data_IF_395512553750
#
_entry.id   IF_395512553750
#
_cell.length_a   1.000
_cell.length_b   1.000
_cell.length_c   1.000
_cell.angle_alpha   90.00
_cell.angle_beta   90.00
_cell.angle_gamma   90.00
#
_symmetry.space_group_name_H-M   'P 1'
#
loop_
_entity.id
_entity.type
_entity.pdbx_description
1 polymer ?
#
# COMPACT_ATOMS: atom_id res chain seq x y z
N UNK A 1 -10.17 7.83 25.97
CA UNK A 1 -9.01 8.36 25.38
C UNK A 1 -8.57 9.32 24.57
N UNK A 2 -9.93 9.61 24.07
CA UNK A 2 -9.92 11.21 23.05
C UNK A 2 -9.64 12.29 23.88
N UNK A 3 -9.80 12.31 25.31
CA UNK A 3 -9.43 13.24 26.06
C UNK A 3 -8.49 13.26 27.03
N UNK A 4 -7.69 12.16 26.83
CA UNK A 4 -6.57 11.82 27.79
C UNK A 4 -5.26 12.16 26.39
N UNK A 5 -5.61 11.81 25.20
CA UNK A 5 -5.04 11.97 23.74
C UNK A 5 -4.86 13.71 23.53
N UNK A 6 -6.02 14.78 23.97
CA UNK A 6 -5.66 15.50 24.03
C UNK A 6 -4.87 16.36 25.01
N UNK A 7 -5.17 16.20 26.52
CA UNK A 7 -3.75 16.89 27.30
C UNK A 7 -2.72 16.23 27.00
N UNK A 8 -2.59 15.08 26.46
CA UNK A 8 -1.21 14.47 26.64
C UNK A 8 -0.72 15.68 25.00
N UNK A 9 -1.49 16.12 24.30
CA UNK A 9 -0.73 16.68 23.31
C UNK A 9 -0.48 18.25 23.28
N UNK A 10 -1.13 18.59 24.21
CA UNK A 10 -1.12 19.63 25.00
C UNK A 10 -0.42 20.25 25.67
N UNK A 11 0.02 19.00 26.85
CA UNK A 11 1.25 19.00 27.36
C UNK A 11 2.12 18.66 26.56
N UNK A 12 2.44 18.05 25.57
CA UNK A 12 3.91 17.78 24.42
C UNK A 12 4.11 19.48 23.89
N UNK A 13 2.85 19.70 23.19
CA UNK A 13 3.25 21.45 22.80
C UNK A 13 3.60 22.18 23.58
N UNK A 14 3.33 22.39 25.31
CA UNK A 14 3.90 23.29 26.33
C UNK A 14 4.68 23.13 26.36
N UNK A 15 5.06 21.86 26.79
CA UNK A 15 6.85 21.58 26.87
C UNK A 15 7.57 21.76 25.91
N UNK A 16 7.20 21.38 24.50
CA UNK A 16 8.23 22.03 23.68
C UNK A 16 8.52 23.26 23.17
N UNK A 17 7.42 24.46 23.50
CA UNK A 17 6.97 25.97 23.62
C UNK A 17 8.59 26.07 24.83
N UNK A 18 8.63 25.39 25.83
CA UNK A 18 9.70 25.91 27.33
C UNK A 18 11.21 25.11 26.74
N UNK A 19 11.59 24.79 25.66
CA UNK A 19 13.01 23.59 25.55
C UNK A 19 14.59 24.05 26.23
N UNK A 20 14.24 25.23 26.98
CA UNK A 20 15.32 25.76 27.45
C UNK A 20 15.90 24.89 28.62
N UNK A 21 15.33 24.02 29.12
CA UNK A 21 15.73 23.01 30.29
C UNK A 21 16.55 21.14 29.94
N UNK A 22 17.19 21.18 30.05
CA UNK A 22 17.45 19.52 30.30
C UNK A 22 16.16 18.56 30.61
N UNK A 23 16.20 17.74 29.79
CA UNK A 23 15.15 16.76 30.17
C UNK A 23 13.59 17.13 29.52
N UNK A 24 13.41 18.52 29.02
CA UNK A 24 11.93 18.87 28.50
C UNK A 24 12.12 18.53 27.04
N UNK A 25 12.48 18.02 26.21
CA UNK A 25 13.09 17.03 25.24
C UNK A 25 11.99 16.00 25.06
N UNK A 26 12.67 15.20 26.39
CA UNK A 26 12.49 14.15 26.42
C UNK A 26 10.76 13.62 26.97
N UNK A 27 10.81 14.92 27.96
CA UNK A 27 9.00 14.52 28.32
C UNK A 27 8.29 15.07 27.21
N UNK A 28 8.58 16.10 26.54
CA UNK A 28 8.00 16.58 25.50
C UNK A 28 7.56 15.45 24.49
N UNK A 29 8.79 14.71 24.22
CA UNK A 29 8.59 13.20 23.53
C UNK A 29 7.39 11.86 24.09
N UNK A 30 7.70 11.99 25.22
CA UNK A 30 6.85 10.96 25.97
C UNK A 30 5.08 11.30 25.86
N UNK A 31 5.24 12.66 25.85
CA UNK A 31 3.77 13.26 25.90
C UNK A 31 3.19 12.84 24.23
N UNK A 32 3.87 13.25 23.60
CA UNK A 32 3.60 13.35 22.09
C UNK A 32 3.33 12.28 21.81
N UNK A 33 4.11 10.99 22.50
CA UNK A 33 4.20 9.04 22.07
C UNK A 33 2.54 8.53 22.87
N UNK A 34 2.48 9.37 23.99
CA UNK A 34 1.23 9.27 24.71
C UNK A 34 -0.27 9.66 24.06
N UNK A 35 0.23 10.92 23.12
CA UNK A 35 -1.31 11.63 22.45
C UNK A 35 -1.33 10.59 21.34
N UNK A 36 -0.39 10.12 20.36
CA UNK A 36 -0.65 9.35 19.51
C UNK A 36 -1.29 8.22 19.78
N UNK A 37 -0.97 7.68 21.05
CA UNK A 37 -1.37 6.01 21.54
C UNK A 37 -2.56 6.27 22.01
N UNK A 38 -3.23 7.21 23.03
CA UNK A 38 -4.22 7.46 23.22
C UNK A 38 -5.53 8.17 22.14
N UNK A 39 -5.04 8.08 20.72
CA UNK A 39 -5.52 8.59 19.55
C UNK A 39 -5.78 7.53 18.82
N UNK A 40 -4.74 6.72 19.19
CA UNK A 40 -5.12 5.25 17.93
C UNK A 40 -6.13 4.07 18.99
N UNK A 41 -5.67 4.58 20.43
CA UNK A 41 -6.78 3.41 21.23
C UNK A 41 -8.50 3.76 20.86
N UNK A 42 -8.36 5.20 20.91
CA UNK A 42 -9.48 5.97 20.64
C UNK A 42 -10.18 5.53 19.60
N UNK A 43 -9.43 5.92 17.82
CA UNK A 43 -9.95 4.72 17.05
C UNK A 43 -10.40 3.63 16.67
N UNK A 44 -9.94 2.63 17.70
CA UNK A 44 -9.69 1.44 17.66
C UNK A 44 -10.90 0.68 18.80
N UNK A 45 -11.62 1.58 19.44
CA UNK A 45 -12.41 1.64 20.55
C UNK A 45 -13.96 2.06 19.65
N UNK A 46 -13.87 3.46 18.55
CA UNK A 46 -14.93 3.80 17.89
C UNK A 46 -15.17 3.43 16.37
N UNK A 47 -14.13 2.66 15.78
CA UNK A 47 -14.28 2.48 14.56
C UNK A 47 -13.96 0.58 14.51
N UNK A 48 -14.71 0.35 13.02
CA UNK A 48 -14.73 -1.46 13.14
C UNK A 48 -13.86 -1.50 11.84
N UNK A 49 -13.74 -3.06 11.44
CA UNK A 49 -12.94 -3.32 10.41
C UNK A 49 -11.83 -2.35 9.77
N UNK A 50 -12.32 -2.25 8.34
CA UNK A 50 -11.83 -1.33 7.43
C UNK A 50 -11.12 0.16 7.56
N UNK A 51 -12.68 0.85 8.21
CA UNK A 51 -12.87 1.98 8.86
C UNK A 51 -11.38 2.46 9.79
N UNK A 52 -11.29 1.65 10.71
CA UNK A 52 -9.98 1.51 11.77
C UNK A 52 -8.54 1.59 10.98
N UNK A 53 -8.28 1.11 9.79
CA UNK A 53 -7.23 0.85 8.66
C UNK A 53 -6.85 2.12 8.15
N UNK A 54 -8.32 2.65 7.73
CA UNK A 54 -8.20 4.29 6.82
C UNK A 54 -7.76 5.10 7.92
N UNK A 55 -8.28 5.25 8.93
CA UNK A 55 -7.84 6.01 10.18
C UNK A 55 -6.46 6.20 10.50
N UNK A 56 -6.04 4.89 10.98
CA UNK A 56 -4.57 4.94 11.61
C UNK A 56 -3.76 5.01 9.81
N UNK A 57 -3.85 5.02 8.89
CA UNK A 57 -3.10 5.19 7.83
C UNK A 57 -3.18 6.93 7.69
N UNK A 58 -4.15 7.07 7.87
CA UNK A 58 -4.46 8.70 7.97
C UNK A 58 -3.42 9.48 9.22
N UNK A 59 -3.57 9.13 10.03
CA UNK A 59 -3.11 9.83 11.08
C UNK A 59 -1.44 9.79 10.80
N UNK A 60 -0.48 9.01 10.30
CA UNK A 60 0.57 9.13 9.36
C UNK A 60 1.31 10.24 9.12
N UNK A 61 0.39 10.52 7.98
CA UNK A 61 1.08 11.82 7.34
C UNK A 61 0.80 13.26 8.46
N UNK A 62 0.03 12.97 9.10
CA UNK A 62 -0.33 14.19 10.19
C UNK A 62 0.90 13.85 11.15
N UNK A 63 1.28 12.84 11.89
CA UNK A 63 2.64 12.76 12.66
C UNK A 63 3.99 13.05 11.76
N UNK A 64 3.78 13.14 10.48
CA UNK A 64 5.05 13.23 9.51
C UNK A 64 5.53 14.98 9.16
N UNK A 65 4.37 15.10 9.06
CA UNK A 65 4.06 16.87 8.85
C UNK A 65 4.57 17.51 10.38
N UNK A 66 4.30 17.45 11.71
CA UNK A 66 4.54 17.42 13.22
C UNK A 66 6.41 16.58 13.39
N UNK A 67 6.41 15.68 12.83
CA UNK A 67 8.15 15.47 12.46
C UNK A 67 8.95 16.02 11.54
N UNK A 68 8.38 16.74 10.59
CA UNK A 68 9.22 17.98 9.45
C UNK A 68 9.38 19.18 10.30
N UNK A 69 8.06 19.58 11.24
CA UNK A 69 8.11 20.96 11.72
C UNK A 69 8.81 20.73 13.35
N UNK A 70 9.28 19.47 14.04
CA UNK A 70 9.41 19.56 15.33
C UNK A 70 10.50 18.20 15.29
N UNK A 71 12.13 18.25 15.13
CA UNK A 71 12.64 17.36 14.66
C UNK A 71 13.18 16.60 15.67
N UNK A 72 11.77 15.36 16.25
CA UNK A 72 11.94 14.91 17.06
C UNK A 72 11.92 13.40 16.57
N UNK A 73 13.15 12.17 16.47
CA UNK A 73 13.34 11.26 16.43
C UNK A 73 12.33 10.07 16.59
N UNK A 74 11.95 10.70 18.16
CA UNK A 74 10.57 9.48 18.39
C UNK A 74 9.50 9.57 17.49
N UNK A 75 9.07 10.76 16.54
CA UNK A 75 7.63 10.46 16.21
C UNK A 75 7.90 10.13 14.46
N UNK A 76 9.10 10.20 14.12
CA UNK A 76 9.66 8.85 12.70
C UNK A 76 9.55 8.33 13.05
N UNK A 77 10.05 7.44 14.34
CA UNK A 77 9.69 5.99 14.79
C UNK A 77 8.57 5.78 14.90
N UNK A 78 7.22 6.52 15.47
CA UNK A 78 6.38 6.46 15.46
C UNK A 78 5.03 5.85 14.26
N UNK A 79 5.65 6.75 13.37
CA UNK A 79 5.03 6.25 11.66
C UNK A 79 5.65 5.29 11.75
N UNK A 80 6.96 4.80 11.34
CA UNK A 80 7.18 3.17 11.59
C UNK A 80 6.30 2.75 12.29
N UNK A 81 6.22 2.25 13.32
CA UNK A 81 5.48 1.78 14.33
C UNK A 81 3.62 1.26 13.59
N UNK A 82 3.37 2.24 13.76
CA UNK A 82 1.67 2.83 12.78
C UNK A 82 1.66 2.08 11.58
N UNK A 83 2.42 2.44 10.37
CA UNK A 83 2.69 1.97 9.27
C UNK A 83 2.87 0.54 9.80
N UNK A 84 3.48 -0.23 10.44
CA UNK A 84 4.19 -1.86 10.60
C UNK A 84 2.83 -2.13 11.63
N UNK A 85 1.71 -1.72 12.19
CA UNK A 85 0.40 -1.83 12.89
C UNK A 85 -0.58 -2.20 11.41
N UNK A 86 -0.40 -0.83 10.85
CA UNK A 86 -1.56 -1.21 9.38
C UNK A 86 -1.28 -2.28 8.34
N UNK A 87 -0.49 -2.88 8.62
CA UNK A 87 0.47 -3.75 7.53
C UNK A 87 0.05 -5.52 8.14
N UNK A 88 0.43 -5.37 9.64
CA UNK A 88 0.52 -6.37 10.44
C UNK A 88 -1.29 -6.93 10.52
N UNK A 89 -2.10 -6.01 10.41
CA UNK A 89 -3.63 -5.92 10.26
C UNK A 89 -4.03 -6.42 8.92
N UNK A 90 -3.36 -6.23 8.09
CA UNK A 90 -4.30 -6.45 6.74
C UNK A 90 -3.56 -7.73 6.64
N UNK A 91 -2.24 -8.17 6.84
CA UNK A 91 -1.91 -9.38 6.70
C UNK A 91 -2.70 -10.71 7.75
N UNK A 92 -2.95 -10.59 8.90
CA UNK A 92 -3.72 -10.92 9.94
C UNK A 92 -5.06 -11.12 9.34
N UNK A 93 -5.72 -10.35 9.10
CA UNK A 93 -7.02 -10.15 8.84
C UNK A 93 -7.51 -10.05 7.59
N UNK A 94 -7.28 -10.85 6.54
CA UNK A 94 -7.46 -10.54 5.21
C UNK A 94 -8.90 -9.76 4.91
N UNK A 95 -10.29 -10.03 5.43
CA UNK A 95 -11.22 -10.11 5.27
C UNK A 95 -11.76 -8.80 6.05
N UNK A 96 -10.90 -7.48 5.95
CA UNK A 96 -11.04 -6.04 6.80
C UNK A 96 -11.78 -5.43 5.88
N UNK A 97 -11.98 -5.62 4.48
CA UNK A 97 -13.01 -5.30 3.67
C UNK A 97 -14.46 -6.55 3.90
N UNK A 98 -15.49 -5.86 4.15
CA UNK A 98 -17.15 -6.87 4.46
C UNK A 98 -17.59 -6.74 3.32
N UNK A 99 -18.65 -7.80 3.26
CA UNK A 99 -18.88 -8.03 1.95
C UNK A 99 -19.45 -7.81 1.05
N UNK A 100 -19.83 -6.33 1.28
CA UNK A 100 -20.47 -5.37 0.62
C UNK A 100 -19.83 -4.25 0.44
N UNK A 101 -19.10 -4.04 -0.98
CA UNK A 101 -17.82 -3.44 -1.32
C UNK A 101 -18.33 -2.45 -2.29
N UNK A 102 -19.55 -2.66 -2.51
CA UNK A 102 -20.06 -1.37 -3.63
C UNK A 102 -19.98 -2.54 -4.80
N UNK A 103 -20.98 -2.03 -5.90
CA UNK A 103 -21.13 -2.59 -7.07
C UNK A 103 -20.77 -1.82 -8.62
N UNK A 104 -20.15 -0.18 -7.82
CA UNK A 104 -19.27 0.53 -8.89
C UNK A 104 -18.04 0.31 -9.28
N UNK A 105 -17.50 0.19 -10.30
CA UNK A 105 -15.94 0.18 -10.27
C UNK A 105 -15.51 1.21 -10.10
N UNK A 106 -14.12 0.84 -9.26
CA UNK A 106 -13.11 2.07 -9.32
C UNK A 106 -14.32 2.38 -7.74
N UNK A 107 -15.28 3.19 -7.65
CA UNK A 107 -15.97 4.24 -6.58
C UNK A 107 -16.84 3.00 -6.01
N UNK A 108 -15.57 2.44 -4.61
CA UNK A 108 -16.40 1.70 -4.48
C UNK A 108 -15.38 1.51 -2.72
N UNK A 109 -15.98 0.45 -1.97
CA UNK A 109 -15.01 0.66 -0.68
C UNK A 109 -13.60 0.39 -0.76
N UNK A 110 -13.42 -0.40 -2.32
CA UNK A 110 -11.78 -0.54 -2.15
C UNK A 110 -10.95 0.70 -2.45
N UNK A 111 -11.44 1.55 -3.24
CA UNK A 111 -10.68 2.62 -3.08
C UNK A 111 -10.44 3.15 -2.11
N UNK A 112 -11.55 3.22 -0.85
CA UNK A 112 -11.60 3.76 0.43
C UNK A 112 -10.48 3.21 1.00
N UNK A 113 -10.51 2.05 1.12
CA UNK A 113 -10.07 0.88 2.09
C UNK A 113 -8.50 0.57 1.91
N UNK A 114 -8.03 0.97 0.76
CA UNK A 114 -6.62 0.91 0.33
C UNK A 114 -6.49 1.75 -0.61
N UNK A 115 -7.05 2.49 -1.54
CA UNK A 115 -6.70 3.66 -1.83
C UNK A 115 -6.18 5.02 -1.58
N UNK A 116 -7.20 4.94 -0.19
CA UNK A 116 -6.67 6.31 0.55
C UNK A 116 -5.76 5.94 1.26
N UNK A 117 -5.37 4.59 2.03
CA UNK A 117 -3.82 4.51 2.60
C UNK A 117 -2.73 4.59 1.76
N UNK A 118 -2.89 3.80 0.45
CA UNK A 118 -1.82 4.37 -0.26
C UNK A 118 -1.15 5.93 -0.45
N UNK A 119 -2.60 6.70 -0.70
CA UNK A 119 -2.11 8.26 -1.27
C UNK A 119 -1.80 8.78 0.34
N UNK A 120 -2.20 8.03 1.84
CA UNK A 120 -1.36 8.43 3.08
C UNK A 120 0.13 8.53 3.13
N UNK A 121 -0.01 6.95 2.49
CA UNK A 121 1.71 6.55 2.95
C UNK A 121 2.36 7.03 1.89
N UNK A 122 2.15 7.07 0.45
CA UNK A 122 3.07 8.07 -0.20
C UNK A 122 2.77 9.46 -0.03
N UNK A 123 2.62 10.44 0.29
CA UNK A 123 2.69 11.42 1.17
C UNK A 123 3.45 11.93 2.34
N UNK A 124 3.10 10.38 3.53
CA UNK A 124 4.04 10.42 4.30
C UNK A 124 4.91 10.04 4.12
N UNK A 125 5.65 9.45 3.27
CA UNK A 125 7.40 8.82 2.90
C UNK A 125 7.79 9.85 2.48
N UNK A 126 7.25 10.79 1.40
CA UNK A 126 7.74 12.21 0.79
C UNK A 126 8.38 13.62 1.97
N UNK A 127 7.23 13.46 2.92
CA UNK A 127 7.88 14.50 3.72
C UNK A 127 8.83 14.19 4.95
N UNK A 128 8.45 12.17 5.07
CA UNK A 128 9.80 12.04 6.03
C UNK A 128 11.37 11.83 5.17
N UNK A 129 11.10 11.58 3.96
CA UNK A 129 12.59 11.66 3.07
C UNK A 129 12.92 13.17 2.99
N UNK A 130 12.14 14.26 3.00
CA UNK A 130 12.90 15.52 3.04
C UNK A 130 13.82 15.79 3.80
N UNK A 131 13.31 15.24 5.31
CA UNK A 131 14.29 15.08 6.23
C UNK A 131 15.72 14.09 6.11
N UNK A 132 15.58 12.96 6.06
CA UNK A 132 16.47 11.76 6.17
C UNK A 132 15.71 10.67 5.03
N UNK A 133 16.25 9.80 4.28
CA UNK A 133 16.41 8.49 3.88
C UNK A 133 16.47 7.68 4.80
N UNK A 134 15.69 7.46 5.53
CA UNK A 134 15.59 6.48 6.65
C UNK A 134 14.74 4.93 7.18
N UNK A 135 14.80 4.68 7.60
CA UNK A 135 13.57 2.98 8.15
C UNK A 135 12.29 3.82 7.93
N UNK A 136 11.83 4.44 8.84
CA UNK A 136 10.45 5.17 8.69
C UNK A 136 10.15 5.51 7.15
N UNK A 137 10.67 6.38 6.33
CA UNK A 137 10.78 7.06 5.62
C UNK A 137 10.81 5.81 3.72
N UNK A 138 11.39 4.94 4.55
CA UNK A 138 11.75 3.87 3.47
C UNK A 138 10.50 2.63 3.77
N UNK A 139 10.18 2.70 4.93
CA UNK A 139 8.99 1.50 5.38
C UNK A 139 6.94 2.34 4.45
N UNK A 140 7.03 3.61 5.00
CA UNK A 140 5.90 4.37 4.41
C UNK A 140 6.09 4.23 3.13
N UNK A 141 7.49 4.73 2.03
CA UNK A 141 7.49 4.44 0.75
C UNK A 141 6.88 2.92 0.24
N UNK A 142 7.44 1.78 1.12
CA UNK A 142 7.07 0.45 1.04
C UNK A 142 5.45 -0.16 1.01
N UNK A 143 5.03 0.82 2.06
CA UNK A 143 3.51 0.66 2.51
C UNK A 143 2.67 1.45 1.16
N UNK A 144 3.12 2.08 0.86
CA UNK A 144 2.24 3.13 -0.40
C UNK A 144 2.67 1.92 -1.52
N UNK A 145 2.95 1.58 -2.16
CA UNK A 145 3.95 0.43 -3.22
C UNK A 145 2.60 -0.73 -2.92
N UNK A 146 3.07 -1.13 -1.88
CA UNK A 146 2.03 -2.29 -1.54
C UNK A 146 0.96 -2.49 -1.38
N UNK A 147 -0.07 -1.23 -1.16
CA UNK A 147 -1.73 -0.71 -0.94
C UNK A 147 -2.06 -0.28 -2.44
N UNK A 148 -0.87 -0.17 -3.16
CA UNK A 148 -1.47 0.49 -4.84
C UNK A 148 -1.46 -0.89 -5.00
N UNK A 149 -0.30 -1.60 -4.89
CA UNK A 149 -0.54 -3.26 -5.35
C UNK A 149 -1.89 -4.01 -4.99
N UNK A 150 -2.38 -3.81 -3.87
CA UNK A 150 -3.32 -4.52 -3.39
C UNK A 150 -4.83 -3.44 -4.25
N UNK A 151 -4.95 -2.44 -4.13
CA UNK A 151 -6.06 -1.34 -4.41
C UNK A 151 -6.13 -1.88 -6.19
N UNK A 152 -4.82 -1.96 -6.90
CA UNK A 152 -4.91 -2.40 -8.36
C UNK A 152 -5.33 -3.98 -8.70
N UNK A 153 -5.07 -4.84 -7.70
CA UNK A 153 -5.76 -6.33 -7.83
C UNK A 153 -7.22 -6.15 -7.37
N UNK A 154 -7.36 -5.72 -6.18
CA UNK A 154 -8.76 -5.79 -5.66
C UNK A 154 -9.89 -5.31 -7.06
N UNK A 155 -9.35 -4.65 -7.23
CA UNK A 155 -10.44 -3.49 -8.23
C UNK A 155 -10.41 -4.56 -9.54
N UNK A 156 -9.43 -5.21 -10.00
CA UNK A 156 -9.23 -5.99 -11.20
C UNK A 156 -10.58 -7.75 -10.86
N UNK A 157 -10.25 -7.80 -9.60
CA UNK A 157 -10.99 -8.70 -8.89
C UNK A 157 -12.38 -8.56 -8.42
N UNK A 158 -12.78 -7.19 -8.09
CA UNK A 158 -13.85 -6.73 -8.20
C UNK A 158 -14.66 -6.50 -9.75
N UNK A 159 -13.92 -6.05 -10.68
CA UNK A 159 -14.02 -5.77 -11.83
C UNK A 159 -14.66 -6.94 -12.90
N UNK A 160 -14.02 -8.04 -12.45
CA UNK A 160 -13.77 -9.43 -13.44
C UNK A 160 -15.04 -10.37 -12.85
N UNK A 161 -15.31 -10.04 -11.55
CA UNK A 161 -16.31 -11.13 -10.74
C UNK A 161 -17.88 -10.18 -10.30
N UNK A 162 -17.91 -9.40 -10.98
CA UNK A 162 -19.51 -8.39 -10.95
C UNK A 162 -19.66 -7.92 -9.21
N UNK A 163 -18.26 -7.44 -8.88
CA UNK A 163 -18.52 -7.29 -7.37
C UNK A 163 -18.25 -7.78 -6.06
N UNK A 164 -18.07 -9.59 -6.85
CA UNK A 164 -17.82 -10.10 -5.55
C UNK A 164 -16.32 -10.52 -5.36
N UNK A 165 -15.21 -9.90 -4.74
CA UNK A 165 -13.91 -10.17 -4.61
C UNK A 165 -13.79 -11.44 -4.15
N UNK A 166 -14.05 -12.38 -3.25
CA UNK A 166 -14.16 -13.35 -2.81
C UNK A 166 -14.55 -14.80 -3.76
N UNK A 167 -15.11 -14.60 -4.91
CA UNK A 167 -15.19 -15.59 -5.78
C UNK A 167 -13.97 -16.76 -5.62
N UNK A 168 -14.22 -17.51 -5.43
CA UNK A 168 -13.22 -18.87 -5.16
C UNK A 168 -12.12 -18.92 -6.49
N UNK A 169 -12.50 -19.08 -8.22
CA UNK A 169 -12.08 -18.86 -8.82
C UNK A 169 -11.67 -17.59 -9.46
N UNK A 170 -10.40 -17.78 -10.00
CA UNK A 170 -9.63 -17.25 -11.07
C UNK A 170 -9.64 -17.29 -12.39
N UNK A 171 -10.53 -15.76 -13.66
CA UNK A 171 -10.64 -16.52 -14.73
C UNK A 171 -9.16 -16.14 -15.84
N UNK A 172 -8.70 -16.49 -16.67
CA UNK A 172 -7.79 -16.22 -17.51
C UNK A 172 -7.86 -14.78 -17.72
N UNK A 173 -8.60 -14.15 -18.00
CA UNK A 173 -8.84 -12.93 -18.06
C UNK A 173 -8.43 -11.88 -16.88
N UNK A 174 -9.04 -12.64 -15.54
CA UNK A 174 -8.43 -12.09 -14.36
C UNK A 174 -6.70 -12.39 -14.17
N UNK A 175 -6.10 -13.53 -14.25
CA UNK A 175 -5.13 -13.91 -13.97
C UNK A 175 -4.20 -12.96 -15.07
N UNK A 176 -4.07 -12.78 -16.13
CA UNK A 176 -3.43 -12.30 -17.12
C UNK A 176 -3.73 -10.51 -17.28
N UNK A 177 -4.82 -9.51 -16.29
CA UNK A 177 -4.57 -8.44 -16.01
C UNK A 177 -4.47 -8.28 -14.75
N UNK A 178 -4.00 -9.04 -13.74
CA UNK A 178 -3.19 -9.20 -12.68
C UNK A 178 -1.48 -9.20 -12.81
N UNK A 179 -1.28 -9.84 -13.66
CA UNK A 179 0.26 -10.38 -14.11
C UNK A 179 0.35 -9.05 -14.81
N UNK A 180 0.16 -8.30 -15.51
CA UNK A 180 0.05 -6.97 -16.23
C UNK A 180 -0.34 -6.29 -15.51
N UNK A 181 -0.55 -5.62 -14.27
CA UNK A 181 -0.15 -4.73 -13.26
C UNK A 181 0.99 -5.01 -13.21
N UNK A 182 1.58 -6.15 -12.24
CA UNK A 182 2.75 -6.65 -11.87
C UNK A 182 3.78 -6.52 -13.00
N UNK A 183 3.87 -6.31 -14.08
CA UNK A 183 4.88 -6.34 -15.17
C UNK A 183 4.61 -4.70 -15.31
N UNK A 184 3.83 -3.42 -15.50
CA UNK A 184 3.54 -2.42 -15.17
C UNK A 184 4.27 -1.57 -14.10
N UNK A 185 4.14 -2.37 -13.07
CA UNK A 185 4.45 -2.03 -11.51
C UNK A 185 6.23 -2.43 -11.75
N UNK A 186 6.60 -3.38 -12.16
CA UNK A 186 7.87 -3.38 -12.21
C UNK A 186 8.63 -2.60 -13.54
N UNK A 187 8.23 -2.25 -14.52
CA UNK A 187 8.80 -1.34 -15.66
C UNK A 187 8.40 -0.01 -14.91
N UNK A 188 7.33 0.31 -14.62
CA UNK A 188 7.95 1.91 -13.50
C UNK A 188 8.52 1.91 -12.54
N UNK A 189 9.31 0.83 -11.46
CA UNK A 189 9.83 0.75 -10.92
C UNK A 189 11.18 0.79 -11.06
N UNK A 190 11.34 -0.14 -12.31
CA UNK A 190 12.77 -0.19 -12.58
C UNK A 190 13.08 1.43 -13.77
N UNK A 191 12.19 1.74 -14.04
CA UNK A 191 12.52 3.55 -14.21
C UNK A 191 12.46 4.04 -13.66
N UNK A 192 12.09 3.89 -12.17
CA UNK A 192 12.15 4.84 -10.94
C UNK A 192 13.58 4.59 -10.61
N UNK A 193 13.92 3.29 -10.61
CA UNK A 193 15.15 3.10 -9.88
C UNK A 193 16.85 3.49 -10.45
N UNK A 194 16.82 3.74 -12.26
CA UNK A 194 17.06 4.17 -12.90
C UNK A 194 17.23 5.39 -12.71
N UNK A 195 16.39 6.30 -12.05
CA UNK A 195 16.25 7.48 -11.56
C UNK A 195 16.94 7.99 -10.16
N UNK A 196 16.63 7.59 -9.26
CA UNK A 196 16.40 7.73 -8.16
C UNK A 196 17.66 6.81 -6.99
N UNK A 197 18.08 5.96 -7.52
CA UNK A 197 19.31 4.74 -7.32
C UNK A 197 18.23 4.48 -5.48
N UNK A 198 16.74 4.55 -5.27
CA UNK A 198 16.62 3.96 -4.03
C UNK A 198 16.88 2.52 -4.27
N UNK A 199 17.14 1.71 -3.06
CA UNK A 199 16.94 0.32 -3.14
C UNK A 199 15.65 -0.46 -2.65
N UNK A 200 14.34 0.90 -2.35
CA UNK A 200 12.95 0.60 -2.65
C UNK A 200 12.71 0.39 -3.84
N UNK A 201 12.76 1.24 -4.48
CA UNK A 201 12.25 1.06 -6.05
C UNK A 201 13.11 -0.03 -6.86
N UNK A 202 14.62 -0.37 -6.70
CA UNK A 202 15.17 -1.95 -7.00
C UNK A 202 14.09 -2.79 -6.63
N UNK A 203 14.15 -3.10 -5.17
CA UNK A 203 13.36 -4.20 -4.36
C UNK A 203 11.95 -4.31 -4.90
N UNK A 204 11.41 -3.20 -5.17
CA UNK A 204 9.86 -3.71 -5.72
C UNK A 204 9.78 -4.06 -7.29
N UNK A 205 10.53 -3.54 -8.09
CA UNK A 205 11.00 -3.87 -9.50
C UNK A 205 11.24 -5.57 -9.60
N UNK A 206 12.28 -5.98 -8.61
CA UNK A 206 12.37 -7.42 -8.46
C UNK A 206 10.86 -8.51 -8.27
N UNK A 207 10.56 -8.03 -7.06
CA UNK A 207 9.55 -8.03 -6.34
C UNK A 207 8.18 -8.30 -7.51
N UNK A 208 7.86 -7.60 -8.25
CA UNK A 208 6.83 -7.47 -8.99
C UNK A 208 7.52 -8.17 -10.18
N UNK A 209 8.40 -7.70 -10.59
CA UNK A 209 8.55 -9.05 -11.94
C UNK A 209 9.12 -10.48 -11.53
N UNK A 210 9.80 -10.78 -10.49
CA UNK A 210 9.04 -12.05 -10.20
C UNK A 210 7.71 -12.53 -9.52
N UNK A 211 6.93 -11.89 -9.14
CA UNK A 211 5.29 -12.38 -9.07
C UNK A 211 5.15 -12.38 -10.65
N UNK A 212 5.45 -11.37 -11.59
CA UNK A 212 4.76 -11.46 -12.65
C UNK A 212 5.21 -12.98 -13.59
N UNK A 213 6.64 -13.50 -13.15
CA UNK A 213 7.18 -14.26 -14.22
C UNK A 213 6.46 -15.60 -13.23
N UNK A 214 6.22 -16.03 -11.82
CA UNK A 214 5.92 -16.92 -11.17
C UNK A 214 4.28 -16.86 -11.50
N UNK A 215 3.47 -15.89 -12.17
CA UNK A 215 2.22 -16.05 -12.16
C UNK A 215 2.12 -16.37 -13.92
N UNK A 216 2.76 -15.93 -14.75
CA UNK A 216 3.04 -16.45 -15.94
C UNK A 216 2.97 -18.04 -15.95
N UNK A 217 3.89 -18.19 -15.58
CA UNK A 217 4.20 -19.98 -15.63
C UNK A 217 2.93 -20.81 -14.91
N UNK A 218 2.82 -20.25 -13.89
CA UNK A 218 1.75 -21.01 -12.60
C UNK A 218 0.54 -20.94 -13.07
N UNK A 219 0.05 -19.65 -13.26
CA UNK A 219 -1.57 -19.12 -13.86
C UNK A 219 -1.24 -19.44 -15.22
N UNK A 220 -0.58 -18.69 -16.03
CA UNK A 220 -1.38 -18.79 -17.37
C UNK A 220 -0.76 -20.01 -18.51
N UNK A 221 0.45 -20.00 -17.96
CA UNK A 221 1.18 -21.68 -18.44
C UNK A 221 0.49 -23.01 -18.42
N UNK A 222 -0.01 -23.05 -16.57
CA UNK A 222 -0.32 -24.16 -16.61
C UNK A 222 -2.08 -24.09 -16.13
N UNK A 223 -2.42 -23.49 -14.54
CA UNK A 223 -3.57 -23.44 -14.26
C UNK A 223 -4.71 -23.33 -15.37
N UNK A 224 -4.88 -21.85 -15.70
CA UNK A 224 -6.27 -20.79 -16.54
C UNK A 224 -5.52 -21.12 -17.90
N UNK A 225 -4.70 -22.06 -18.19
CA UNK A 225 -4.22 -22.70 -19.51
C UNK A 225 -5.86 -22.78 -20.59
N UNK A 226 -6.17 -22.30 -22.05
CA UNK A 226 -7.18 -23.12 -22.51
C UNK A 226 -6.97 -24.59 -22.99
N UNK A 227 -5.96 -24.59 -23.46
CA UNK A 227 -5.38 -26.10 -24.08
C UNK A 227 -5.81 -27.09 -23.04
N UNK A 228 -5.48 -26.84 -22.04
CA UNK A 228 -5.18 -28.02 -20.73
C UNK A 228 -6.78 -27.93 -20.31
N UNK A 229 -7.63 -26.48 -20.01
CA UNK A 229 -8.86 -26.76 -19.09
C UNK A 229 -9.90 -26.83 -20.12
N UNK A 230 -10.00 -26.94 -21.32
CA UNK A 230 -10.83 -26.73 -22.02
C UNK A 230 -11.63 -25.13 -22.08
N UNK A 231 -11.75 -24.24 -21.57
CA UNK A 231 -12.27 -23.30 -21.01
C UNK A 231 -12.74 -21.97 -22.26
N UNK A 232 -13.55 -21.74 -22.59
CA UNK A 232 -14.00 -20.82 -23.40
C UNK A 232 -13.10 -19.42 -23.69
N UNK A 233 -12.86 -18.99 -24.93
CA UNK A 233 -11.92 -18.07 -24.75
C UNK A 233 -12.41 -16.80 -25.16
N UNK A 234 -13.82 -16.98 -25.76
CA UNK A 234 -14.59 -15.47 -25.96
C UNK A 234 -14.29 -15.34 -27.72
N UNK A 235 -14.80 -13.92 -27.84
CA UNK A 235 -14.37 -13.70 -29.68
C UNK A 235 -13.02 -13.82 -30.02
N UNK A 236 -13.45 -13.31 -31.50
CA UNK A 236 -12.74 -13.61 -32.31
C UNK A 236 -10.84 -12.83 -32.19
N UNK A 237 -11.39 -11.45 -31.79
CA UNK A 237 -10.06 -10.39 -31.79
C UNK A 237 -10.22 -10.15 -30.02
N UNK A 238 -11.33 -9.92 -29.42
CA UNK A 238 -11.08 -9.26 -28.01
C UNK A 238 -11.50 -9.97 -26.91
N UNK A 239 -11.05 -10.95 -26.68
CA UNK A 239 -11.08 -12.62 -25.80
C UNK A 239 -10.17 -12.40 -24.77
N UNK A 240 -10.47 -13.52 -24.07
CA UNK A 240 -9.61 -13.98 -22.60
C UNK A 240 -7.95 -14.01 -23.04
N UNK A 241 -7.86 -14.70 -24.19
CA UNK A 241 -6.64 -14.65 -24.69
C UNK A 241 -5.46 -13.32 -24.70
N UNK A 242 -6.50 -12.62 -25.56
CA UNK A 242 -5.57 -11.32 -25.52
C UNK A 242 -5.52 -10.52 -24.14
N UNK A 243 -6.13 -10.60 -23.39
CA UNK A 243 -6.05 -10.45 -21.48
C UNK A 243 -4.82 -11.15 -21.19
N UNK A 244 -5.32 -12.42 -21.51
CA UNK A 244 -4.48 -13.59 -20.66
C UNK A 244 -2.93 -13.20 -21.21
N UNK A 245 -2.71 -13.23 -22.33
CA UNK A 245 -1.26 -14.30 -23.52
C UNK A 245 -0.62 -12.42 -23.56
N UNK A 246 -1.74 -11.75 -24.48
CA UNK A 246 -1.04 -10.47 -25.53
C UNK A 246 -0.93 -9.62 -24.96
N UNK A 247 -1.34 -9.46 -23.53
CA UNK A 247 -1.03 -7.94 -23.03
C UNK A 247 0.52 -8.52 -21.94
N UNK A 248 0.36 -9.49 -21.26
CA UNK A 248 1.26 -9.53 -20.58
C UNK A 248 2.93 -9.68 -21.57
N UNK A 249 2.55 -10.21 -22.98
CA UNK A 249 3.70 -10.88 -23.59
C UNK A 249 4.10 -9.33 -24.14
N UNK A 250 3.57 -8.43 -24.37
CA UNK A 250 3.95 -7.39 -24.73
C UNK A 250 4.69 -6.13 -23.44
N UNK A 251 3.97 -6.36 -22.08
CA UNK A 251 4.36 -5.73 -21.51
C UNK A 251 5.97 -6.15 -20.78
N UNK A 252 6.26 -7.77 -20.55
CA UNK A 252 7.27 -8.40 -20.72
C UNK A 252 8.23 -7.63 -21.72
N UNK A 253 7.66 -7.64 -23.40
CA UNK A 253 8.65 -7.33 -23.75
C UNK A 253 9.08 -5.99 -23.96
N UNK A 254 8.59 -5.40 -23.13
CA UNK A 254 8.71 -3.68 -22.78
C UNK A 254 9.40 -3.97 -21.37
N UNK A 255 9.68 -4.33 -20.20
CA UNK A 255 10.32 -4.77 -19.72
C UNK A 255 12.01 -5.19 -20.02
N UNK A 256 11.97 -6.15 -20.34
CA UNK A 256 13.42 -7.03 -21.10
C UNK A 256 13.95 -5.49 -21.80
N UNK A 257 13.22 -4.37 -22.44
CA UNK A 257 14.14 -3.61 -23.07
C UNK A 257 14.59 -2.44 -21.82
N UNK A 258 13.26 -2.41 -21.27
CA UNK A 258 14.05 -1.23 -19.83
C UNK A 258 15.05 -1.56 -19.58
N UNK A 259 14.58 -3.27 -18.84
CA UNK A 259 16.09 -3.41 -18.08
C UNK A 259 17.06 -4.08 -18.82
N UNK A 260 17.68 -3.94 -20.29
CA UNK A 260 18.78 -3.61 -20.83
C UNK A 260 19.09 -1.95 -20.74
N UNK A 261 18.26 -1.32 -20.79
CA UNK A 261 19.28 0.56 -20.82
C UNK A 261 19.13 0.61 -19.68
N UNK A 262 18.74 0.03 -18.38
CA UNK A 262 19.44 0.90 -16.70
C UNK A 262 20.49 -0.55 -16.12
#
# INVERSE_FOLDING_TARGET
ALALAGVFALAALRLWQREEREGIREASAIFAVGAVAGLALALTFALEKGWLTVALALMVPGIALIADRQPMPVLRNLCGAIILAVMARIALDPQIVGSDVGRMPIFNWLLWGYGVPTLAFWFAGRVLRRRADDGPARMAESAAILFAALTAMLEIRHLMNDGDIFRPRVSLGEAGLQISIWLAMAIGFEHQRARSGSIIHDGAARVFGALAFIGIVIALAFRENPLLTGAPVGGPIFNYVLLGYGIPAVLMTILARVARDT
#
